data_IF_059539954913
#
_entry.id   IF_059539954913
#
_cell.length_a   1.000
_cell.length_b   1.000
_cell.length_c   1.000
_cell.angle_alpha   90.00
_cell.angle_beta   90.00
_cell.angle_gamma   90.00
#
_symmetry.space_group_name_H-M   'P 1'
#
loop_
_entity.id
_entity.type
_entity.pdbx_description
1 polymer ?
#
# COMPACT_ATOMS: atom_id res chain seq x y z
N UNK A 1 40.66 11.61 8.22
CA UNK A 1 39.04 10.98 7.43
C UNK A 1 38.27 10.78 8.26
N UNK A 2 37.05 11.63 7.65
CA UNK A 2 36.08 12.09 8.43
C UNK A 2 35.13 12.99 8.18
N UNK A 3 35.25 13.49 6.54
CA UNK A 3 33.97 14.27 5.60
C UNK A 3 33.71 13.83 4.22
N UNK A 4 33.89 13.14 3.78
CA UNK A 4 33.22 12.48 3.08
C UNK A 4 31.76 11.66 3.06
N UNK A 5 31.84 11.21 3.65
CA UNK A 5 30.26 10.12 3.95
C UNK A 5 29.71 10.66 4.10
N UNK A 6 29.48 12.31 4.46
CA UNK A 6 28.23 13.14 4.57
C UNK A 6 27.31 13.52 3.52
N UNK A 7 28.34 13.22 2.44
CA UNK A 7 27.77 14.07 1.11
C UNK A 7 27.41 13.17 0.07
N UNK A 8 27.43 11.68 0.08
CA UNK A 8 27.28 10.67 -0.89
C UNK A 8 25.66 9.44 -0.28
N UNK A 9 25.60 10.03 0.92
CA UNK A 9 24.26 8.82 1.16
C UNK A 9 23.13 10.40 1.25
N UNK A 10 22.34 10.34 0.28
CA UNK A 10 20.96 11.04 0.43
C UNK A 10 19.98 10.56 1.62
N UNK A 11 20.07 11.51 3.06
CA UNK A 11 19.46 11.90 4.26
C UNK A 11 17.85 11.87 3.40
N UNK A 12 17.37 10.51 3.81
CA UNK A 12 15.91 10.02 3.95
C UNK A 12 15.49 9.35 2.30
N UNK A 13 16.01 8.18 2.07
CA UNK A 13 15.61 7.39 0.70
C UNK A 13 14.63 6.82 0.51
N UNK A 14 13.52 6.92 2.05
CA UNK A 14 12.15 6.39 2.04
C UNK A 14 11.04 7.11 0.96
N UNK A 15 10.30 6.10 0.08
CA UNK A 15 9.58 6.53 -0.78
C UNK A 15 8.70 7.57 0.22
N UNK A 16 7.69 8.38 -0.71
CA UNK A 16 6.95 9.13 -0.22
C UNK A 16 5.57 7.91 -0.68
N UNK A 17 4.67 8.11 0.97
CA UNK A 17 3.63 7.55 0.90
C UNK A 17 2.29 8.87 0.10
N UNK A 18 1.41 8.08 -1.06
CA UNK A 18 0.31 9.23 -1.10
C UNK A 18 -0.61 8.33 -0.86
N UNK A 19 -1.78 8.67 0.47
CA UNK A 19 -2.99 8.09 0.03
C UNK A 19 -4.23 8.29 -0.86
N UNK A 20 -4.97 7.47 -1.00
CA UNK A 20 -5.84 7.86 -2.36
C UNK A 20 -7.32 7.69 -1.70
N UNK A 21 -8.04 8.78 -1.70
CA UNK A 21 -9.45 8.48 -1.24
C UNK A 21 -9.43 8.47 -0.02
N UNK A 22 -10.02 7.73 0.63
CA UNK A 22 -10.42 7.73 1.79
C UNK A 22 -9.50 6.81 2.31
N UNK A 23 -8.83 6.13 1.49
CA UNK A 23 -7.90 4.71 2.70
C UNK A 23 -6.91 5.07 3.46
N UNK A 24 -6.80 6.20 3.80
CA UNK A 24 -6.18 6.93 5.16
C UNK A 24 -7.05 6.70 6.40
N UNK A 25 -8.15 7.17 5.65
CA UNK A 25 -9.21 7.20 7.06
C UNK A 25 -9.93 5.81 7.50
N UNK A 26 -9.70 5.37 6.30
CA UNK A 26 -10.07 3.60 6.36
C UNK A 26 -9.05 2.43 7.14
N UNK A 27 -7.84 2.63 7.01
CA UNK A 27 -7.12 2.43 8.06
C UNK A 27 -7.02 2.97 9.14
N UNK A 28 -7.49 4.44 9.56
CA UNK A 28 -7.37 4.79 10.70
C UNK A 28 -8.34 4.25 11.29
N UNK A 29 -9.50 3.76 11.02
CA UNK A 29 -10.62 2.90 11.80
C UNK A 29 -10.83 1.52 12.09
N UNK A 30 -9.08 0.72 12.20
CA UNK A 30 -8.80 -0.66 12.08
C UNK A 30 -8.33 -0.58 13.35
N UNK A 31 -8.64 -2.06 14.51
CA UNK A 31 -7.90 -2.28 15.10
C UNK A 31 -6.30 -1.46 15.52
N UNK A 32 -5.61 -1.55 16.36
CA UNK A 32 -4.49 -0.96 16.84
C UNK A 32 -3.81 -2.13 15.95
N UNK A 33 -3.62 -3.13 16.56
CA UNK A 33 -2.38 -4.35 16.32
C UNK A 33 -2.62 -4.34 14.51
N UNK A 34 -3.73 -4.00 14.14
CA UNK A 34 -3.62 -4.34 13.09
C UNK A 34 -2.78 -2.65 11.95
N UNK A 35 -2.98 -1.34 12.15
CA UNK A 35 -3.02 -0.50 11.99
C UNK A 35 -1.06 -0.57 12.40
N UNK A 36 -0.84 -1.09 13.62
CA UNK A 36 1.11 -1.29 13.89
C UNK A 36 1.68 -2.25 12.49
N UNK A 37 1.04 -3.28 12.18
CA UNK A 37 1.22 -4.32 11.75
C UNK A 37 1.38 -3.68 9.99
N UNK A 38 0.55 -3.27 9.72
CA UNK A 38 0.04 -2.29 8.97
C UNK A 38 1.02 -1.02 8.07
N UNK A 39 1.72 -0.11 9.39
CA UNK A 39 2.62 0.81 9.26
C UNK A 39 4.03 0.25 9.53
N UNK A 40 4.01 -0.39 10.34
CA UNK A 40 5.55 -1.26 10.35
C UNK A 40 5.47 -1.63 8.53
N UNK A 41 4.89 -2.53 8.24
CA UNK A 41 5.08 -2.61 7.16
C UNK A 41 5.46 -2.09 5.55
N UNK A 42 4.22 -1.24 5.96
CA UNK A 42 4.55 0.48 4.77
C UNK A 42 6.33 1.08 5.09
N UNK A 43 6.33 1.26 6.33
CA UNK A 43 7.53 1.51 6.36
C UNK A 43 8.60 0.98 5.62
N UNK A 44 8.55 -0.39 5.79
CA UNK A 44 9.72 -1.05 5.23
C UNK A 44 9.60 -1.18 3.49
N UNK A 45 8.46 -1.01 3.07
CA UNK A 45 8.13 -0.46 1.68
C UNK A 45 8.50 0.44 1.18
N UNK A 46 8.45 2.05 2.00
CA UNK A 46 9.11 3.13 2.18
C UNK A 46 10.68 2.80 1.73
N UNK A 47 11.58 2.23 2.60
CA UNK A 47 12.64 1.68 2.55
C UNK A 47 13.19 1.04 0.97
N UNK A 48 12.21 0.69 0.22
CA UNK A 48 12.13 0.21 -0.45
C UNK A 48 12.66 -1.63 -0.99
N UNK A 49 11.95 -2.10 0.35
CA UNK A 49 11.92 -3.57 1.01
C UNK A 49 10.70 -3.98 0.30
N UNK A 50 10.64 -5.27 0.13
CA UNK A 50 9.33 -6.40 0.08
C UNK A 50 8.85 -7.46 1.09
N UNK A 51 8.07 -6.84 1.66
CA UNK A 51 7.83 -7.94 3.15
C UNK A 51 7.22 -8.72 2.92
N UNK A 52 7.23 -9.82 3.90
CA UNK A 52 6.89 -10.74 3.50
C UNK A 52 5.41 -11.24 3.31
N UNK A 53 4.87 -10.23 4.17
CA UNK A 53 3.31 -10.00 4.62
C UNK A 53 2.77 -9.17 3.38
N UNK A 54 3.28 -8.70 2.15
CA UNK A 54 3.05 -8.31 1.17
C UNK A 54 3.03 -9.55 0.20
N UNK A 55 1.85 -9.47 -0.89
CA UNK A 55 1.67 -10.10 -1.82
C UNK A 55 1.13 -9.78 -3.19
N UNK A 56 1.71 -10.09 -4.26
CA UNK A 56 0.85 -9.21 -5.55
C UNK A 56 -0.82 -9.53 -5.75
N UNK A 57 -1.30 -8.21 -6.13
CA UNK A 57 -2.69 -8.75 -6.28
C UNK A 57 -3.08 -8.88 -7.75
N UNK A 58 -3.58 -9.96 -8.13
CA UNK A 58 -3.60 -10.36 -9.07
C UNK A 58 -4.94 -9.78 -10.42
N UNK A 59 -4.78 -9.67 -11.66
CA UNK A 59 -5.62 -8.90 -12.57
C UNK A 59 -5.18 -7.06 -12.43
N UNK A 60 -4.33 -6.71 -12.52
CA UNK A 60 -3.42 -5.78 -12.22
C UNK A 60 -2.26 -5.57 -12.90
N UNK A 61 -2.40 -4.22 -14.18
CA UNK A 61 -1.29 -3.63 -14.74
C UNK A 61 -0.90 -1.97 -14.79
N UNK A 62 0.02 -1.61 -14.22
CA UNK A 62 1.16 -2.40 -13.13
C UNK A 62 0.58 -2.96 -12.22
N UNK A 63 1.70 -3.74 -11.58
CA UNK A 63 1.65 -4.82 -10.35
C UNK A 63 0.71 -3.52 -9.53
N UNK A 64 0.11 -4.28 -8.94
CA UNK A 64 -0.43 -4.12 -7.30
C UNK A 64 -0.25 -4.97 -6.11
N UNK A 65 0.04 -4.56 -5.20
CA UNK A 65 0.26 -5.44 -3.93
C UNK A 65 -0.63 -5.27 -2.62
N UNK A 66 -0.61 -6.29 -2.27
CA UNK A 66 -1.71 -6.28 -0.48
C UNK A 66 -0.57 -6.88 0.78
N UNK A 67 -1.35 -6.37 1.75
CA UNK A 67 -0.74 -6.48 2.93
C UNK A 67 -2.16 -7.24 3.06
N UNK A 68 -1.59 -8.27 3.99
CA UNK A 68 -3.18 -9.07 4.14
C UNK A 68 -2.56 -9.37 6.43
N UNK A 69 -3.38 -8.70 6.94
CA UNK A 69 -3.50 -8.84 8.58
C UNK A 69 -5.05 -9.24 8.97
N UNK A 70 -4.91 -10.15 10.31
CA UNK A 70 -5.94 -11.31 10.62
C UNK A 70 -5.88 -10.57 12.03
N UNK A 71 -7.34 -9.99 12.28
CA UNK A 71 -7.70 -10.12 13.66
C UNK A 71 -8.71 -9.99 14.11
N UNK A 72 -9.37 -10.40 15.52
CA UNK A 72 -10.09 -11.04 15.56
C UNK A 72 -11.60 -11.89 15.01
N UNK A 73 -10.88 -12.96 13.82
CA UNK A 73 -11.98 -13.78 13.13
C UNK A 73 -11.47 -12.62 11.68
N UNK A 74 -11.35 -11.54 11.79
CA UNK A 74 -11.86 -10.60 10.58
C UNK A 74 -10.40 -10.45 9.59
N UNK A 75 -10.26 -10.30 7.93
CA UNK A 75 -9.61 -9.77 7.62
C UNK A 75 -9.46 -8.85 7.32
N UNK A 76 -8.25 -8.01 7.24
CA UNK A 76 -7.67 -6.56 6.94
C UNK A 76 -6.61 -6.30 5.68
N UNK A 77 -6.87 -6.01 4.88
CA UNK A 77 -6.11 -5.27 3.64
C UNK A 77 -5.81 -4.24 3.29
N UNK A 78 -4.53 -4.03 3.37
CA UNK A 78 -4.41 -2.50 2.57
C UNK A 78 -3.20 -3.35 1.30
N UNK A 79 -4.16 -2.24 0.36
CA UNK A 79 -3.86 -2.04 -0.83
C UNK A 79 -2.86 -1.11 -1.35
N UNK A 80 -1.77 -1.57 -2.20
CA UNK A 80 -0.79 -0.57 -2.65
C UNK A 80 0.09 -0.67 -4.11
N UNK A 81 0.39 0.27 -4.32
CA UNK A 81 1.54 -0.09 -6.12
C UNK A 81 2.82 1.16 -5.40
N UNK A 82 3.68 0.04 -6.11
CA UNK A 82 4.84 0.88 -6.10
C UNK A 82 5.70 1.73 -7.47
N UNK A 83 4.54 0.82 -8.05
CA UNK A 83 5.25 1.17 -9.64
C UNK A 83 4.80 2.74 -10.76
N UNK A 84 4.49 3.43 -9.60
CA UNK A 84 4.24 4.85 -10.10
C UNK A 84 5.93 5.94 -9.83
N UNK A 85 6.15 6.24 -10.31
CA UNK A 85 7.76 7.11 -10.02
C UNK A 85 8.26 6.80 -8.78
N UNK A 86 8.59 7.63 -7.36
CA UNK A 86 9.54 6.98 -6.21
C UNK A 86 8.50 7.31 -5.37
N UNK A 87 6.89 6.78 -5.69
CA UNK A 87 5.92 7.36 -4.81
C UNK A 87 5.03 5.89 -4.00
N UNK A 88 4.94 5.44 -3.15
CA UNK A 88 3.91 4.39 -2.71
C UNK A 88 2.93 4.98 -2.72
N UNK A 89 1.92 4.56 -3.64
CA UNK A 89 0.50 4.78 -3.52
C UNK A 89 -0.29 3.83 -2.67
N UNK A 90 -0.94 4.44 -1.67
CA UNK A 90 -1.75 3.24 -1.27
C UNK A 90 -3.35 3.50 -1.60
N UNK A 91 -4.02 2.49 -2.25
CA UNK A 91 -4.81 2.44 -2.65
C UNK A 91 -6.26 2.57 -2.39
N UNK A 92 -6.37 1.48 -1.45
CA UNK A 92 -7.48 1.06 -0.79
C UNK A 92 -6.81 0.07 0.57
N UNK A 93 -7.83 0.31 1.76
CA UNK A 93 -7.68 0.03 2.93
C UNK A 93 -9.12 -0.77 3.42
N UNK A 94 -9.40 -1.82 3.50
CA UNK A 94 -11.23 -2.23 4.28
C UNK A 94 -10.62 -3.53 4.54
N UNK A 95 -11.84 -3.72 5.22
CA UNK A 95 -11.85 -5.39 5.96
C UNK A 95 -12.85 -6.09 5.12
N UNK A 96 -12.25 -7.27 4.95
CA UNK A 96 -13.43 -8.02 4.12
C UNK A 96 -14.08 -9.00 4.97
N UNK A 97 -14.97 -8.32 5.02
CA UNK A 97 -16.52 -9.23 5.65
C UNK A 97 -16.46 -10.51 4.88
N UNK A 98 -17.02 -11.46 6.22
CA UNK A 98 -16.89 -12.88 5.42
C UNK A 98 -17.98 -12.76 4.66
N UNK A 99 -18.03 -12.90 3.30
CA UNK A 99 -18.68 -13.23 2.31
C UNK A 99 -17.62 -14.34 1.53
N UNK A 100 -18.94 -15.75 1.36
CA UNK A 100 -18.28 -17.26 1.28
C UNK A 100 -17.26 -17.02 -0.02
N UNK A 101 -16.45 -17.19 0.07
CA UNK A 101 -14.85 -17.28 -0.80
C UNK A 101 -13.58 -16.81 -0.29
N UNK A 102 -12.49 -17.13 -1.17
CA UNK A 102 -11.21 -16.51 -0.84
C UNK A 102 -10.97 -15.28 -1.40
N UNK A 103 -11.72 -15.26 -2.54
CA UNK A 103 -11.90 -14.00 -3.64
C UNK A 103 -11.96 -12.78 -3.12
N UNK A 104 -11.27 -11.55 -3.51
CA UNK A 104 -11.77 -9.65 -2.81
C UNK A 104 -12.84 -9.60 -3.96
N UNK A 105 -13.95 -9.04 -3.13
CA UNK A 105 -15.08 -8.42 -3.75
C UNK A 105 -14.80 -7.76 -4.96
N UNK A 106 -16.05 -7.76 -6.01
CA UNK A 106 -15.95 -7.49 -6.97
C UNK A 106 -15.67 -5.50 -7.18
N UNK A 107 -16.27 -4.98 -5.94
CA UNK A 107 -16.69 -3.60 -5.84
C UNK A 107 -15.53 -3.28 -5.50
N UNK A 108 -14.70 -4.00 -4.59
CA UNK A 108 -13.30 -4.07 -4.03
C UNK A 108 -12.27 -3.60 -4.99
N UNK A 109 -12.38 -4.50 -5.99
CA UNK A 109 -11.55 -4.74 -7.46
C UNK A 109 -12.21 -3.36 -8.19
N UNK A 110 -12.93 -3.21 -8.45
CA UNK A 110 -12.92 -1.79 -8.95
C UNK A 110 -12.92 -0.60 -8.59
N UNK A 111 -13.25 -0.38 -7.34
CA UNK A 111 -12.58 0.42 -6.30
C UNK A 111 -10.98 1.13 -6.75
N UNK A 112 -10.48 -0.01 -6.54
CA UNK A 112 -8.73 -0.41 -6.61
C UNK A 112 -8.32 -0.18 -7.80
N UNK A 113 -9.03 -0.35 -9.12
CA UNK A 113 -8.77 0.01 -10.44
C UNK A 113 -8.87 1.54 -10.57
N UNK A 114 -10.24 2.32 -10.37
CA UNK A 114 -10.45 3.37 -10.48
C UNK A 114 -8.83 4.25 -9.61
N UNK A 115 -8.74 3.77 -8.20
CA UNK A 115 -7.64 5.04 -7.41
C UNK A 115 -6.72 4.46 -8.46
N UNK A 116 -5.91 3.18 -8.78
CA UNK A 116 -4.55 3.15 -9.85
C UNK A 116 -4.51 4.04 -10.65
N UNK A 117 -5.87 4.51 -11.43
CA UNK A 117 -5.86 5.44 -12.40
C UNK A 117 -5.95 6.82 -12.14
N UNK A 118 -6.40 7.70 -10.93
CA UNK A 118 -6.03 8.43 -10.39
C UNK A 118 -4.54 8.58 -10.08
N UNK A 119 -4.12 7.72 -9.00
CA UNK A 119 -2.96 7.43 -9.31
C UNK A 119 -1.64 8.15 -10.14
N UNK A 120 -1.84 7.86 -11.27
CA UNK A 120 -1.13 7.98 -12.25
C UNK A 120 -1.85 9.19 -13.28
N UNK A 121 -2.73 9.49 -12.97
CA UNK A 121 -3.20 11.30 -13.11
C UNK A 121 -2.49 12.12 -12.28
N UNK A 122 -2.47 11.62 -10.98
CA UNK A 122 -2.12 12.52 -10.00
C UNK A 122 -0.60 12.33 -10.28
N UNK A 123 0.81 11.78 -10.86
CA UNK A 123 1.58 11.82 -10.91
C UNK A 123 2.41 12.18 -12.27
N UNK A 124 1.03 12.84 -13.12
CA UNK A 124 1.57 13.49 -14.30
C UNK A 124 2.20 12.82 -15.45
N UNK A 125 1.94 11.07 -15.14
CA UNK A 125 2.47 9.88 -15.99
C UNK A 125 1.08 9.24 -16.72
N UNK A 126 1.28 9.78 -17.74
CA UNK A 126 0.07 9.10 -18.95
C UNK A 126 -0.08 7.07 -19.13
N UNK A 127 -0.83 6.84 -19.03
CA UNK A 127 -0.61 5.24 -18.67
C UNK A 127 -0.62 4.68 -20.07
#
# INVERSE_FOLDING_TARGET
MSQIWDILIPMDLSKKIIWMGDSQKNLKGFPEDVKDIVGYTLHKVQEGLFPKNAKPLSGFKPAVMEIVTAYDSNAYRTVYTTKIGETVYILHCFQKKSTQGIKTPKHEIDLIQQRLKEAFLLAGIKR
#
